data_IF_040212101629
#
_entry.id   IF_040212101629
#
_cell.length_a   1.000
_cell.length_b   1.000
_cell.length_c   1.000
_cell.angle_alpha   90.00
_cell.angle_beta   90.00
_cell.angle_gamma   90.00
#
_symmetry.space_group_name_H-M   'P 1'
#
loop_
_entity.id
_entity.type
_entity.pdbx_description
1 polymer ?
#
# COMPACT_ATOMS: atom_id res chain seq x y z
N UNK A 1 -9.95 8.47 6.52
CA UNK A 1 -10.52 9.26 7.63
C UNK A 1 -10.14 10.67 8.04
N UNK A 2 -9.03 10.14 8.48
CA UNK A 2 -8.48 10.87 9.61
C UNK A 2 -7.84 12.41 9.31
N UNK A 3 -7.80 12.40 7.86
CA UNK A 3 -7.03 13.55 6.62
C UNK A 3 -8.40 14.13 6.48
N UNK A 4 -9.81 13.20 6.38
CA UNK A 4 -10.78 14.34 5.78
C UNK A 4 -10.89 14.94 5.92
N UNK A 5 -11.52 15.74 7.68
CA UNK A 5 -11.36 16.59 8.83
C UNK A 5 -10.76 17.64 8.40
N UNK A 6 -9.10 17.37 8.36
CA UNK A 6 -8.42 18.48 7.72
C UNK A 6 -8.60 19.07 6.09
N UNK A 7 -8.74 18.38 5.52
CA UNK A 7 -9.05 18.80 4.31
C UNK A 7 -9.84 19.45 4.18
N UNK A 8 -11.54 19.57 4.71
CA UNK A 8 -12.47 19.66 4.85
C UNK A 8 -12.44 20.46 5.28
N UNK A 9 -11.60 21.48 6.36
CA UNK A 9 -11.47 22.63 6.99
C UNK A 9 -11.56 24.22 5.82
N UNK A 10 -10.24 23.92 4.82
CA UNK A 10 -9.40 24.90 3.95
C UNK A 10 -10.19 24.16 2.29
N UNK A 11 -10.88 23.47 2.05
CA UNK A 11 -11.41 23.18 1.12
C UNK A 11 -13.08 22.28 0.44
N UNK A 12 -13.67 22.79 -0.52
CA UNK A 12 -14.93 22.21 -0.07
C UNK A 12 -14.90 20.48 -1.19
N UNK A 13 -15.11 19.35 -0.46
CA UNK A 13 -14.85 18.01 -0.76
C UNK A 13 -15.95 17.28 -1.27
N UNK A 14 -16.19 16.62 -2.32
CA UNK A 14 -17.33 15.80 -2.24
C UNK A 14 -16.48 14.24 -2.63
N UNK A 15 -16.74 12.88 -1.87
CA UNK A 15 -16.29 12.09 -1.81
C UNK A 15 -17.44 10.77 -2.84
N UNK A 16 -16.75 10.50 -3.95
CA UNK A 16 -17.09 9.49 -4.71
C UNK A 16 -16.87 8.13 -4.46
N UNK A 17 -17.96 7.16 -4.39
CA UNK A 17 -17.73 6.22 -3.94
C UNK A 17 -18.89 5.08 -5.16
N UNK A 18 -18.59 3.59 -5.66
CA UNK A 18 -19.52 2.79 -5.83
C UNK A 18 -19.50 1.94 -5.20
N UNK A 19 -18.84 1.97 -3.85
CA UNK A 19 -19.41 1.00 -2.68
C UNK A 19 -20.50 1.19 -2.03
N UNK A 20 -21.40 0.08 -1.96
CA UNK A 20 -22.65 -0.39 -1.29
C UNK A 20 -23.05 0.79 0.51
N UNK A 21 -21.82 0.24 0.70
CA UNK A 21 -21.62 0.74 1.97
C UNK A 21 -20.66 2.01 2.25
N UNK A 22 -21.27 2.55 3.47
CA UNK A 22 -20.27 4.25 3.98
C UNK A 22 -20.40 3.89 5.23
N UNK A 23 -19.10 4.36 5.79
CA UNK A 23 -19.26 4.53 7.03
C UNK A 23 -19.79 5.67 7.49
N UNK A 24 -20.85 5.91 8.27
CA UNK A 24 -21.79 6.68 8.53
C UNK A 24 -21.20 8.17 9.40
N UNK A 25 -19.74 8.25 9.53
CA UNK A 25 -19.10 9.01 10.07
C UNK A 25 -18.63 10.12 9.37
N UNK A 26 -18.41 9.49 7.61
CA UNK A 26 -17.90 9.88 7.08
C UNK A 26 -19.06 11.07 6.21
N UNK A 27 -20.18 11.01 6.27
CA UNK A 27 -21.46 11.63 5.85
C UNK A 27 -21.23 13.13 6.45
N UNK A 28 -20.76 12.75 7.48
CA UNK A 28 -21.10 13.82 8.86
C UNK A 28 -19.90 15.13 8.35
N UNK A 29 -18.69 14.41 7.51
CA UNK A 29 -17.53 15.13 7.00
C UNK A 29 -17.58 16.03 5.97
N UNK A 30 -17.87 15.28 5.26
CA UNK A 30 -17.91 15.49 3.42
C UNK A 30 -19.35 14.95 3.26
N UNK A 31 -20.03 15.32 2.04
CA UNK A 31 -20.91 14.75 1.16
C UNK A 31 -20.26 13.57 0.02
N UNK A 32 -21.42 12.69 0.01
CA UNK A 32 -20.94 11.29 -0.24
C UNK A 32 -21.74 10.87 -1.05
N UNK A 33 -21.16 11.09 -2.93
CA UNK A 33 -22.21 10.65 -3.64
C UNK A 33 -21.49 9.42 -4.28
N UNK A 34 -22.43 8.72 -4.52
CA UNK A 34 -22.56 7.06 -5.36
C UNK A 34 -22.72 7.34 -6.67
N UNK A 35 -21.43 6.49 -7.48
CA UNK A 35 -21.27 6.62 -8.82
C UNK A 35 -21.25 4.77 -9.59
N UNK A 36 -22.01 5.12 -10.96
CA UNK A 36 -21.53 3.74 -11.61
C UNK A 36 -20.44 4.13 -12.05
N UNK A 37 -19.43 3.22 -12.02
CA UNK A 37 -17.98 3.09 -12.74
C UNK A 37 -18.29 2.94 -14.37
N UNK A 38 -19.75 1.92 -14.65
CA UNK A 38 -19.49 2.07 -16.47
C UNK A 38 -20.28 2.84 -16.53
N UNK A 39 -20.94 4.46 -16.21
CA UNK A 39 -21.76 5.06 -16.37
C UNK A 39 -21.35 6.15 -15.50
N UNK A 40 -20.00 6.66 -15.45
CA UNK A 40 -19.73 7.95 -14.48
C UNK A 40 -20.62 9.10 -14.85
N UNK A 41 -21.04 10.20 -13.94
CA UNK A 41 -21.56 11.20 -13.45
C UNK A 41 -20.64 12.53 -14.10
N UNK A 42 -20.01 12.05 -15.23
CA UNK A 42 -18.60 13.32 -15.87
C UNK A 42 -18.72 14.75 -15.20
N UNK A 43 -20.37 14.78 -15.66
CA UNK A 43 -20.51 16.50 -15.44
C UNK A 43 -19.68 17.11 -13.83
N UNK A 44 -20.78 16.41 -12.92
CA UNK A 44 -20.35 16.45 -11.84
C UNK A 44 -19.14 16.16 -11.07
N UNK A 45 -18.62 15.27 -11.55
CA UNK A 45 -17.43 14.96 -11.35
C UNK A 45 -16.16 16.14 -12.09
N UNK A 46 -16.57 16.81 -13.04
CA UNK A 46 -15.88 17.96 -13.20
C UNK A 46 -15.78 19.22 -13.23
N UNK A 47 -17.34 19.66 -11.94
CA UNK A 47 -17.22 20.37 -11.40
C UNK A 47 -16.31 20.84 -10.35
N UNK A 48 -15.26 19.61 -9.87
CA UNK A 48 -14.37 20.42 -9.36
C UNK A 48 -13.09 20.32 -9.65
N UNK A 49 -12.32 21.15 -9.05
CA UNK A 49 -11.02 21.51 -9.55
C UNK A 49 -10.15 20.49 -9.70
N UNK A 50 -10.16 19.39 -9.00
CA UNK A 50 -9.17 18.48 -9.34
C UNK A 50 -9.53 16.90 -8.45
N UNK A 51 -9.75 15.92 -9.14
CA UNK A 51 -9.60 15.18 -8.48
C UNK A 51 -8.51 13.84 -7.92
N UNK A 52 -9.20 13.25 -6.65
CA UNK A 52 -7.81 12.40 -5.83
C UNK A 52 -8.36 11.46 -5.72
N UNK A 53 -7.54 10.09 -6.94
CA UNK A 53 -8.10 8.89 -6.52
C UNK A 53 -7.16 7.88 -5.56
N UNK A 54 -7.22 7.07 -4.61
CA UNK A 54 -6.74 6.17 -3.99
C UNK A 54 -7.05 5.05 -4.41
N UNK A 55 -5.71 4.30 -5.10
CA UNK A 55 -5.56 2.74 -5.85
C UNK A 55 -4.70 1.99 -4.78
N UNK A 56 -5.33 0.88 -4.77
CA UNK A 56 -4.29 -0.15 -3.74
C UNK A 56 -4.43 -1.92 -4.31
N UNK A 57 -3.84 -2.42 -4.16
CA UNK A 57 -3.89 -4.10 -4.71
C UNK A 57 -4.84 -5.18 -4.93
N UNK A 58 -6.21 -4.62 -4.11
CA UNK A 58 -7.55 -5.06 -4.44
C UNK A 58 -8.35 -4.91 -5.32
N UNK A 59 -9.04 -5.56 -6.34
CA UNK A 59 -9.46 -4.63 -7.91
C UNK A 59 -11.26 -4.68 -7.04
N UNK A 60 -11.34 -4.73 -6.00
CA UNK A 60 -12.89 -5.45 -5.64
C UNK A 60 -13.37 -3.94 -4.43
N UNK A 61 -12.26 -2.90 -4.46
CA UNK A 61 -12.41 -2.01 -4.08
C UNK A 61 -12.10 -0.34 -4.81
N UNK A 62 -11.12 -1.00 -5.76
CA UNK A 62 -9.95 0.28 -6.53
C UNK A 62 -10.04 -0.41 -7.83
N UNK A 63 -10.82 -0.96 -8.40
CA UNK A 63 -11.37 -1.11 -10.07
C UNK A 63 -11.92 0.32 -10.65
N UNK A 64 -13.24 0.47 -9.98
CA UNK A 64 -14.47 1.44 -10.24
C UNK A 64 -13.25 3.07 -10.34
N UNK A 65 -12.56 3.04 -9.08
CA UNK A 65 -11.31 4.03 -8.97
C UNK A 65 -10.87 4.16 -10.42
N UNK A 66 -9.60 3.24 -10.36
CA UNK A 66 -9.20 3.18 -11.30
C UNK A 66 -9.46 3.58 -12.91
N UNK A 67 -11.12 3.06 -13.10
CA UNK A 67 -11.52 3.26 -14.33
C UNK A 67 -12.12 4.98 -14.51
N UNK A 68 -12.38 5.31 -13.42
CA UNK A 68 -12.68 6.56 -13.48
C UNK A 68 -11.24 7.76 -13.70
N UNK A 69 -10.39 7.09 -13.26
CA UNK A 69 -9.01 8.04 -12.87
C UNK A 69 -8.35 7.47 -14.45
N UNK A 70 -8.79 6.71 -15.28
CA UNK A 70 -7.95 6.23 -16.48
C UNK A 70 -8.55 7.24 -17.31
N UNK A 71 -9.43 7.65 -17.49
CA UNK A 71 -10.85 8.12 -18.13
C UNK A 71 -10.35 10.30 -17.98
N UNK A 72 -10.27 9.82 -16.47
CA UNK A 72 -10.49 11.71 -16.13
C UNK A 72 -9.25 12.01 -15.15
N UNK A 73 -7.99 12.57 -15.70
CA UNK A 73 -6.65 12.93 -15.28
C UNK A 73 -7.07 13.56 -14.02
N UNK A 74 -6.06 13.14 -12.88
CA UNK A 74 -6.36 13.59 -11.02
C UNK A 74 -4.91 13.23 -10.60
N UNK A 75 -5.00 13.15 -9.61
CA UNK A 75 -4.08 12.99 -8.63
C UNK A 75 -4.24 11.17 -8.19
N UNK A 76 -3.14 10.77 -8.42
CA UNK A 76 -3.23 9.13 -8.05
C UNK A 76 -2.41 8.74 -6.71
N UNK A 77 -2.95 8.49 -5.78
CA UNK A 77 -2.29 8.18 -3.88
C UNK A 77 -2.30 6.75 -4.13
N UNK A 78 -1.25 5.99 -4.24
CA UNK A 78 -0.85 4.72 -4.66
C UNK A 78 -0.46 3.86 -3.34
N UNK A 79 -1.52 2.92 -2.71
CA UNK A 79 -1.24 2.63 -1.55
C UNK A 79 -0.24 1.38 -1.28
N UNK A 80 -0.08 1.00 -2.63
CA UNK A 80 0.48 -0.70 -3.22
C UNK A 80 1.26 0.11 -4.34
N UNK A 81 2.58 -0.15 -4.68
CA UNK A 81 3.53 -0.44 -5.65
C UNK A 81 3.09 -1.33 -6.89
N UNK A 82 3.47 -2.40 -6.20
CA UNK A 82 3.07 -3.26 -6.83
C UNK A 82 1.47 -3.78 -6.97
N UNK A 83 0.74 -3.36 -8.60
CA UNK A 83 -0.50 -3.45 -8.98
C UNK A 83 -0.36 -4.79 -10.22
N UNK A 84 0.11 -5.17 -9.85
CA UNK A 84 0.15 -6.41 -11.03
C UNK A 84 -1.32 -7.45 -10.73
N UNK A 85 -1.26 -7.92 -9.40
CA UNK A 85 -2.35 -8.44 -9.22
C UNK A 85 -3.66 -8.37 -9.47
N UNK A 86 -3.92 -7.02 -8.91
CA UNK A 86 -4.85 -5.59 -9.20
C UNK A 86 -5.50 -5.59 -10.89
N UNK A 87 -4.46 -5.40 -11.54
CA UNK A 87 -4.23 -5.47 -13.05
C UNK A 87 -4.57 -6.65 -13.35
N UNK A 88 -4.29 -7.96 -12.90
CA UNK A 88 -4.15 -9.68 -13.67
C UNK A 88 -5.66 -9.85 -13.01
N UNK A 89 -6.45 -9.79 -11.53
CA UNK A 89 -7.62 -10.00 -11.47
C UNK A 89 -8.80 -9.16 -12.38
N UNK A 90 -8.03 -7.97 -12.45
CA UNK A 90 -9.24 -7.23 -13.19
C UNK A 90 -9.37 -7.52 -14.28
N UNK A 91 -8.25 -7.74 -15.22
CA UNK A 91 -8.85 -8.21 -16.62
C UNK A 91 -9.23 -9.69 -17.08
N UNK A 92 -8.48 -10.33 -16.03
CA UNK A 92 -8.40 -11.98 -16.50
C UNK A 92 -9.44 -12.11 -15.68
N UNK A 93 -9.73 -11.84 -14.89
CA UNK A 93 -11.15 -12.68 -13.78
C UNK A 93 -12.20 -12.06 -13.96
N UNK A 94 -12.21 -10.73 -13.70
CA UNK A 94 -13.57 -9.36 -13.58
C UNK A 94 -14.07 -9.43 -15.58
N UNK A 95 -12.98 -8.81 -16.08
CA UNK A 95 -13.54 -8.48 -17.06
C UNK A 95 -13.35 -9.61 -18.80
N UNK A 96 -13.24 -10.70 -17.82
CA UNK A 96 -12.76 -12.41 -19.18
C UNK A 96 -12.18 -11.83 -20.14
N UNK A 97 -11.28 -10.48 -20.07
CA UNK A 97 -11.02 -10.00 -21.52
C UNK A 97 -8.58 -10.11 -21.13
N UNK A 98 -8.68 -11.56 -21.24
CA UNK A 98 -7.12 -12.00 -20.84
C UNK A 98 -6.31 -11.00 -22.04
N UNK A 99 -6.24 -11.02 -23.25
CA UNK A 99 -5.73 -9.86 -24.53
C UNK A 99 -5.09 -8.97 -23.64
N UNK A 100 -6.71 -7.78 -22.98
CA UNK A 100 -6.25 -6.80 -22.59
C UNK A 100 -5.05 -6.71 -21.41
N UNK A 101 -4.53 -7.86 -20.77
CA UNK A 101 -3.66 -8.15 -19.88
C UNK A 101 -2.69 -8.10 -20.80
N UNK A 102 -2.31 -9.45 -21.48
CA UNK A 102 -0.96 -9.69 -22.49
C UNK A 102 -1.02 -8.19 -23.06
N UNK A 103 -1.66 -7.68 -23.58
CA UNK A 103 -1.09 -6.62 -24.64
C UNK A 103 -0.83 -5.31 -23.48
N UNK A 104 -1.04 -5.27 -22.44
CA UNK A 104 -0.92 -4.29 -21.33
C UNK A 104 0.77 -4.12 -21.14
N UNK A 105 1.03 -5.71 -20.69
CA UNK A 105 1.93 -6.72 -20.56
C UNK A 105 3.49 -5.99 -21.78
N UNK A 106 2.93 -6.50 -22.43
CA UNK A 106 3.33 -6.17 -23.58
C UNK A 106 4.33 -4.34 -23.89
N UNK A 107 2.75 -3.84 -23.61
CA UNK A 107 2.95 -1.97 -23.95
C UNK A 107 3.90 -1.83 -22.74
N UNK A 108 4.40 -2.16 -21.75
CA UNK A 108 5.36 -1.77 -20.63
C UNK A 108 6.27 -2.59 -20.95
N UNK A 109 6.36 -3.63 -20.79
CA UNK A 109 7.73 -4.14 -20.56
C UNK A 109 8.08 -5.41 -21.92
N UNK A 110 7.46 -5.00 -22.96
CA UNK A 110 7.68 -5.66 -24.69
C UNK A 110 7.75 -7.16 -24.51
N UNK A 111 8.15 -7.69 -25.16
CA UNK A 111 7.90 -9.32 -25.43
C UNK A 111 8.02 -9.91 -24.45
N UNK A 112 9.29 -9.64 -23.40
CA UNK A 112 9.67 -10.16 -22.30
C UNK A 112 8.00 -10.49 -21.11
N UNK A 113 7.49 -9.01 -21.15
CA UNK A 113 6.12 -9.21 -20.41
C UNK A 113 5.36 -9.53 -20.76
N UNK A 114 4.73 -9.77 -22.22
CA UNK A 114 4.24 -10.75 -22.34
C UNK A 114 4.29 -12.00 -22.60
N UNK A 115 5.35 -12.90 -22.62
CA UNK A 115 5.93 -14.21 -22.40
C UNK A 115 5.56 -14.36 -20.97
N UNK A 116 6.18 -13.58 -20.47
CA UNK A 116 5.99 -13.93 -18.91
C UNK A 116 4.55 -14.04 -18.57
N UNK A 117 3.52 -13.13 -19.10
CA UNK A 117 1.84 -13.13 -18.91
C UNK A 117 1.59 -14.40 -18.66
N UNK A 118 1.54 -14.78 -20.47
CA UNK A 118 1.09 -15.80 -21.12
C UNK A 118 1.91 -16.99 -20.40
N UNK A 119 3.01 -17.18 -19.78
CA UNK A 119 3.37 -18.35 -18.23
C UNK A 119 2.80 -18.21 -17.12
N UNK A 120 2.43 -16.95 -16.88
CA UNK A 120 1.58 -16.34 -15.24
C UNK A 120 0.25 -17.30 -15.94
N UNK A 121 -0.26 -16.94 -16.75
CA UNK A 121 -1.76 -17.14 -16.87
C UNK A 121 -1.72 -18.65 -17.03
N UNK A 122 -0.94 -19.60 -16.89
CA UNK A 122 -0.91 -21.22 -17.16
C UNK A 122 -0.23 -21.82 -15.46
N UNK A 123 0.17 -20.97 -15.16
CA UNK A 123 0.89 -21.27 -13.92
C UNK A 123 2.26 -21.31 -13.52
N UNK A 124 2.66 -21.08 -14.39
CA UNK A 124 4.28 -21.39 -14.50
C UNK A 124 5.12 -20.56 -13.87
N UNK A 125 4.65 -19.37 -13.24
CA UNK A 125 5.28 -18.19 -12.67
C UNK A 125 4.70 -17.96 -11.40
N UNK A 126 5.29 -17.63 -10.24
CA UNK A 126 4.19 -16.91 -9.24
C UNK A 126 4.08 -15.73 -8.76
N UNK A 127 3.10 -15.16 -8.21
CA UNK A 127 2.07 -13.85 -8.74
C UNK A 127 3.38 -12.95 -7.75
N UNK A 128 4.23 -13.68 -6.64
CA UNK A 128 5.37 -12.80 -6.77
C UNK A 128 6.32 -12.62 -7.08
N UNK A 129 6.72 -13.26 -7.99
CA UNK A 129 8.03 -12.96 -9.23
C UNK A 129 7.10 -12.06 -10.33
N UNK A 130 5.84 -12.28 -10.60
CA UNK A 130 5.33 -11.08 -11.31
C UNK A 130 5.06 -10.04 -11.08
N UNK A 131 4.58 -9.19 -9.75
CA UNK A 131 4.85 -8.41 -8.72
C UNK A 131 5.48 -7.55 -8.53
N UNK A 132 6.90 -8.09 -8.78
CA UNK A 132 7.89 -7.78 -8.21
C UNK A 132 9.02 -7.17 -9.57
N UNK A 133 8.62 -8.11 -11.01
CA UNK A 133 9.00 -7.92 -11.44
C UNK A 133 8.54 -6.93 -12.77
N UNK A 134 7.43 -6.89 -12.29
CA UNK A 134 6.58 -6.54 -13.18
C UNK A 134 5.35 -5.40 -12.80
N UNK A 135 5.55 -4.91 -11.64
CA UNK A 135 4.41 -4.35 -10.67
C UNK A 135 3.34 -3.45 -11.67
N UNK A 136 3.18 -3.20 -12.76
CA UNK A 136 1.96 -2.02 -13.58
C UNK A 136 1.69 -0.65 -12.95
N UNK A 137 2.42 -0.27 -12.07
CA UNK A 137 2.65 0.84 -11.38
C UNK A 137 2.35 1.89 -12.84
N UNK A 138 3.15 1.58 -13.86
CA UNK A 138 3.28 2.82 -15.05
C UNK A 138 1.43 2.66 -15.31
N UNK A 139 0.09 1.28 -15.99
CA UNK A 139 -0.84 1.42 -16.10
C UNK A 139 -1.57 2.09 -15.26
N UNK A 140 -1.08 1.84 -13.68
CA UNK A 140 -2.09 2.70 -12.43
C UNK A 140 -2.29 4.54 -12.83
N UNK A 141 -0.86 4.38 -13.09
CA UNK A 141 -0.48 6.47 -13.13
C UNK A 141 -0.33 6.94 -14.94
N UNK A 142 -0.95 6.18 -15.62
CA UNK A 142 -0.85 6.38 -17.14
C UNK A 142 -1.29 7.98 -17.32
N UNK A 143 -2.54 8.53 -17.05
CA UNK A 143 -2.71 9.56 -17.10
C UNK A 143 -3.51 10.94 -16.10
N UNK A 144 -2.26 9.91 -15.10
CA UNK A 144 -2.36 11.03 -13.43
C UNK A 144 -1.77 12.48 -14.15
N UNK A 145 -2.00 13.20 -13.06
CA UNK A 145 -1.81 14.72 -12.55
C UNK A 145 -0.53 14.44 -12.44
N UNK A 146 -0.24 13.31 -10.95
CA UNK A 146 0.53 13.68 -10.23
C UNK A 146 0.42 12.16 -9.73
N UNK A 147 1.67 11.51 -9.01
CA UNK A 147 1.63 10.35 -7.99
C UNK A 147 1.90 10.57 -6.77
N UNK A 148 1.14 10.34 -5.77
CA UNK A 148 1.99 10.26 -4.40
C UNK A 148 2.07 8.59 -4.00
N UNK A 149 2.95 8.42 -3.20
CA UNK A 149 2.97 6.85 -2.41
C UNK A 149 3.44 7.70 -0.98
N UNK A 150 3.32 6.45 -0.11
CA UNK A 150 3.72 6.70 0.97
C UNK A 150 5.09 5.94 1.09
N UNK A 151 5.85 5.20 0.37
CA UNK A 151 7.47 4.55 0.12
C UNK A 151 7.92 5.43 -1.17
N UNK A 152 9.04 5.53 -0.77
CA UNK A 152 10.45 6.02 -1.46
C UNK A 152 10.90 5.06 -2.85
N UNK A 153 10.84 4.12 -2.27
CA UNK A 153 11.27 3.14 -3.54
C UNK A 153 10.03 3.05 -4.42
N UNK A 154 8.93 3.65 -4.49
CA UNK A 154 7.83 3.85 -5.70
C UNK A 154 8.53 4.75 -6.63
N UNK A 155 8.61 6.21 -5.88
CA UNK A 155 9.77 7.24 -7.00
C UNK A 155 10.14 6.50 -8.07
N UNK A 156 11.52 5.47 -8.00
CA UNK A 156 12.26 5.08 -8.88
C UNK A 156 11.87 4.18 -9.77
N UNK A 157 10.33 3.74 -10.00
CA UNK A 157 9.74 3.26 -10.83
C UNK A 157 8.86 3.85 -11.43
N UNK A 158 8.70 5.59 -10.89
CA UNK A 158 7.35 6.51 -11.64
C UNK A 158 8.85 7.64 -12.14
N UNK A 159 10.20 8.04 -11.71
CA UNK A 159 11.04 8.81 -12.37
C UNK A 159 11.17 8.87 -13.73
N UNK A 160 10.85 7.33 -14.33
CA UNK A 160 11.20 7.06 -15.83
C UNK A 160 9.51 7.61 -16.64
N UNK A 161 8.59 8.79 -15.66
CA UNK A 161 7.52 8.78 -16.87
C UNK A 161 7.48 10.62 -16.49
N UNK A 162 7.95 10.80 -17.61
CA UNK A 162 8.98 12.63 -17.39
C UNK A 162 7.73 13.83 -17.07
N UNK A 163 6.47 13.15 -17.52
CA UNK A 163 5.53 14.04 -17.25
C UNK A 163 4.46 13.93 -15.95
N UNK A 164 4.92 13.22 -15.10
CA UNK A 164 4.10 12.86 -14.01
C UNK A 164 4.91 13.41 -12.34
N UNK A 165 4.68 14.58 -11.75
CA UNK A 165 5.17 14.59 -10.98
C UNK A 165 4.90 14.37 -9.86
N UNK A 166 6.45 13.62 -8.82
CA UNK A 166 5.36 12.56 -7.51
C UNK A 166 6.04 13.14 -6.17
N UNK A 167 5.65 12.93 -5.44
CA UNK A 167 5.74 13.24 -3.88
C UNK A 167 5.47 12.14 -3.13
N UNK A 168 6.48 11.94 -1.69
CA UNK A 168 6.50 10.87 -1.04
C UNK A 168 5.81 11.55 0.33
N UNK A 169 4.61 11.44 0.47
CA UNK A 169 3.84 11.58 2.12
C UNK A 169 3.91 10.50 3.13
N UNK A 170 4.50 10.90 3.85
CA UNK A 170 4.39 9.89 5.29
C UNK A 170 2.59 9.44 5.28
N UNK A 171 2.39 8.07 5.43
CA UNK A 171 1.01 7.43 5.94
C UNK A 171 0.61 8.60 7.11
N UNK A 172 -0.88 8.63 7.01
CA UNK A 172 -1.65 9.36 8.03
C UNK A 172 -1.31 8.69 9.18
N UNK A 173 -1.69 9.13 10.34
CA UNK A 173 -1.88 8.29 11.97
C UNK A 173 -2.28 9.27 12.72
N UNK A 174 -3.27 9.02 13.25
CA UNK A 174 -3.61 9.76 14.57
C UNK A 174 -3.78 9.01 15.94
N UNK A 175 -2.27 9.42 16.58
CA UNK A 175 -1.61 8.22 17.58
C UNK A 175 -3.48 8.89 18.97
N UNK A 176 -2.97 7.63 19.55
CA UNK A 176 -3.98 7.61 20.68
C UNK A 176 -4.01 9.25 21.69
N UNK A 177 -4.45 9.69 22.36
CA UNK A 177 -4.53 10.70 23.68
C UNK A 177 -3.60 10.06 24.74
N UNK A 178 -2.54 10.93 25.33
CA UNK A 178 -1.45 9.95 26.48
C UNK A 178 -2.26 9.66 27.51
N UNK A 179 -3.63 9.96 28.27
CA UNK A 179 -4.46 9.09 29.23
C UNK A 179 -4.59 7.66 28.77
N UNK A 180 -4.69 7.46 27.49
CA UNK A 180 -4.88 5.91 26.64
C UNK A 180 -3.99 5.59 26.67
N UNK A 181 -2.76 6.07 26.09
CA UNK A 181 -1.25 5.45 26.38
C UNK A 181 -1.06 4.70 27.82
N UNK A 182 -1.26 6.03 28.56
CA UNK A 182 -0.61 5.26 30.14
C UNK A 182 -1.76 4.35 30.65
N UNK A 183 -2.64 3.86 29.91
CA UNK A 183 -3.19 2.79 30.39
C UNK A 183 -3.51 1.54 29.96
N UNK A 184 -3.03 1.84 28.88
CA UNK A 184 -2.10 0.56 27.67
C UNK A 184 -0.91 0.32 28.47
N UNK A 185 0.17 1.18 28.64
CA UNK A 185 1.00 1.10 29.81
C UNK A 185 1.02 0.20 30.72
N UNK A 186 0.25 0.55 31.87
CA UNK A 186 -0.07 0.27 33.49
C UNK A 186 -0.69 -1.43 32.70
N UNK A 187 -1.56 -1.43 31.96
CA UNK A 187 -1.65 -2.65 31.99
C UNK A 187 -1.29 -3.85 31.85
N UNK A 188 -0.41 -3.70 30.30
CA UNK A 188 1.14 -4.39 30.17
C UNK A 188 1.73 -4.67 31.55
N UNK A 189 2.57 -3.51 31.96
CA UNK A 189 3.23 -3.73 33.51
C UNK A 189 2.45 -4.58 34.37
N UNK A 190 1.29 -4.54 34.66
CA UNK A 190 0.76 -5.29 35.28
C UNK A 190 1.04 -6.99 35.22
N UNK A 191 0.99 -7.25 34.05
CA UNK A 191 1.43 -8.60 33.46
C UNK A 191 2.34 -9.37 33.97
N UNK A 192 2.40 -10.54 34.54
CA UNK A 192 4.08 -11.40 35.18
C UNK A 192 4.39 -11.83 34.22
N UNK A 193 5.89 -11.65 33.84
CA UNK A 193 6.59 -12.17 32.80
C UNK A 193 7.73 -13.08 33.59
N UNK A 194 8.46 -14.14 32.92
CA UNK A 194 8.01 -14.79 31.71
C UNK A 194 6.42 -15.69 31.95
N UNK A 195 5.81 -15.79 31.07
CA UNK A 195 5.65 -15.88 29.87
C UNK A 195 5.75 -14.38 29.16
N UNK A 196 6.44 -14.00 27.88
CA UNK A 196 6.32 -12.84 27.37
C UNK A 196 5.70 -12.83 26.34
N UNK A 197 4.53 -11.86 26.26
CA UNK A 197 3.69 -11.92 25.01
C UNK A 197 3.69 -11.31 23.63
N UNK A 198 3.96 -12.21 22.59
CA UNK A 198 4.02 -12.21 21.17
C UNK A 198 3.02 -11.87 20.28
N UNK A 199 2.91 -10.62 19.69
CA UNK A 199 1.64 -10.36 18.81
C UNK A 199 2.46 -10.50 17.39
N UNK A 200 1.19 -11.26 16.38
CA UNK A 200 1.03 -10.88 14.90
C UNK A 200 -0.03 -10.40 15.08
N UNK A 201 -0.65 -9.09 14.28
CA UNK A 201 -2.01 -8.39 13.84
C UNK A 201 -1.89 -7.85 12.73
N UNK A 202 -2.91 -7.96 12.12
CA UNK A 202 -3.61 -7.90 11.05
C UNK A 202 -4.36 -8.81 9.54
N UNK A 203 -4.16 -8.41 8.79
CA UNK A 203 -4.47 -9.52 7.81
C UNK A 203 -3.65 -10.31 7.50
N UNK A 204 -3.26 -11.53 7.73
CA UNK A 204 -2.29 -12.73 7.89
C UNK A 204 -2.25 -14.00 7.02
N UNK A 205 -1.24 -12.98 5.40
CA UNK A 205 -1.64 -13.58 4.47
C UNK A 205 -0.03 -14.25 4.27
N UNK A 206 0.32 -14.82 3.18
CA UNK A 206 1.26 -15.75 3.21
C UNK A 206 2.67 -14.52 3.22
N UNK A 207 2.30 -13.48 2.99
CA UNK A 207 3.36 -12.26 2.73
C UNK A 207 4.50 -12.48 4.24
N UNK A 208 2.99 -12.35 5.43
CA UNK A 208 3.39 -11.94 7.09
C UNK A 208 4.73 -13.24 7.56
N UNK A 209 5.10 -14.36 7.06
CA UNK A 209 6.10 -15.41 7.02
C UNK A 209 5.82 -15.75 8.11
N UNK A 210 4.12 -16.45 8.54
CA UNK A 210 4.38 -17.26 9.66
C UNK A 210 4.86 -18.44 9.48
N UNK A 211 5.27 -19.02 8.90
CA UNK A 211 5.90 -20.08 8.65
C UNK A 211 7.27 -20.01 9.57
N UNK A 212 8.48 -19.05 8.51
CA UNK A 212 9.23 -18.93 9.29
C UNK A 212 9.34 -18.61 10.57
N UNK A 213 8.80 -17.90 11.54
CA UNK A 213 8.50 -17.59 12.69
C UNK A 213 7.77 -18.57 13.42
N UNK A 214 7.13 -19.60 12.94
CA UNK A 214 6.98 -21.03 13.84
C UNK A 214 8.04 -21.58 14.12
N UNK A 215 8.62 -21.78 13.12
CA UNK A 215 10.04 -22.46 12.85
C UNK A 215 11.56 -22.16 13.68
N UNK A 216 10.94 -20.50 13.60
CA UNK A 216 12.27 -19.87 14.65
C UNK A 216 11.97 -20.07 16.05
N UNK A 217 10.78 -20.08 16.28
CA UNK A 217 10.04 -20.03 17.55
C UNK A 217 10.44 -21.76 18.14
N UNK A 218 10.01 -22.70 17.03
CA UNK A 218 10.88 -24.26 17.46
C UNK A 218 11.91 -24.39 17.75
N UNK A 219 12.55 -24.18 17.35
CA UNK A 219 14.26 -24.12 17.09
C UNK A 219 14.82 -23.24 18.69
N UNK A 220 13.95 -22.74 19.22
CA UNK A 220 14.67 -22.13 20.54
C UNK A 220 14.41 -22.53 21.44
N UNK A 221 15.52 -23.07 22.30
CA UNK A 221 15.27 -23.74 23.67
C UNK A 221 14.64 -23.00 24.86
N UNK A 222 14.27 -21.97 24.74
CA UNK A 222 13.93 -20.90 25.71
C UNK A 222 12.49 -20.35 25.03
N UNK A 223 11.80 -21.01 24.28
CA UNK A 223 10.49 -21.04 23.50
C UNK A 223 9.61 -21.12 25.02
N UNK A 224 9.86 -21.88 25.57
CA UNK A 224 8.27 -21.57 26.93
C UNK A 224 8.51 -20.35 27.73
N UNK A 225 9.43 -19.37 27.48
CA UNK A 225 9.03 -17.98 28.09
C UNK A 225 8.71 -17.11 26.97
N UNK A 226 7.61 -17.83 25.59
CA UNK A 226 6.90 -16.86 24.92
C UNK A 226 5.54 -17.31 25.24
N UNK A 227 4.77 -16.85 24.69
CA UNK A 227 3.47 -17.04 24.06
C UNK A 227 3.47 -16.30 22.96
N UNK A 228 2.75 -17.00 21.74
CA UNK A 228 2.45 -16.10 20.25
C UNK A 228 0.57 -15.67 20.62
N UNK A 229 0.36 -14.78 19.80
CA UNK A 229 -1.17 -14.66 19.42
C UNK A 229 -0.97 -14.19 17.88
N UNK A 230 -1.69 -14.72 17.43
CA UNK A 230 -1.82 -14.60 16.18
C UNK A 230 -3.49 -13.88 15.82
N UNK A 231 -3.36 -12.50 15.73
CA UNK A 231 -4.94 -11.54 15.62
C UNK A 231 -5.07 -11.10 14.63
N UNK A 232 -5.82 -11.99 13.97
CA UNK A 232 -6.25 -11.20 12.36
C UNK A 232 -6.82 -12.40 11.60
N UNK A 233 -7.36 -12.14 10.55
CA UNK A 233 -8.29 -13.10 9.65
C UNK A 233 -7.20 -14.08 8.95
N UNK A 234 -6.87 -15.56 8.65
CA UNK A 234 -5.98 -16.23 9.10
C UNK A 234 -6.21 -16.61 7.23
N UNK A 235 -5.35 -16.31 6.43
CA UNK A 235 -5.13 -16.72 4.88
C UNK A 235 -4.36 -18.37 5.14
N UNK A 236 -5.36 -19.59 4.63
CA UNK A 236 -4.56 -20.83 4.89
C UNK A 236 -4.47 -21.11 6.75
N UNK A 237 -5.50 -20.78 7.19
CA UNK A 237 -5.59 -20.98 8.48
C UNK A 237 -5.36 -22.78 8.99
N UNK A 238 -5.86 -23.62 8.13
CA UNK A 238 -5.16 -25.14 8.12
C UNK A 238 -3.73 -25.74 8.49
N UNK A 239 -3.43 -24.86 7.10
CA UNK A 239 -1.86 -24.93 6.97
C UNK A 239 -1.21 -24.39 8.45
N UNK A 240 -1.66 -23.37 8.68
CA UNK A 240 -0.65 -22.52 9.96
C UNK A 240 -0.96 -24.20 11.10
N UNK A 241 -2.36 -24.13 11.49
CA UNK A 241 -2.57 -24.93 12.30
C UNK A 241 -1.72 -26.64 12.34
N UNK A 242 -1.82 -27.28 11.26
CA UNK A 242 -1.14 -28.40 11.06
C UNK A 242 0.69 -27.72 11.25
N UNK A 243 0.61 -26.62 10.72
CA UNK A 243 1.93 -26.60 11.45
C UNK A 243 2.60 -26.24 12.78
N UNK A 244 1.74 -25.93 13.19
CA UNK A 244 1.93 -25.64 14.88
C UNK A 244 1.69 -26.78 15.48
N UNK A 245 1.09 -27.72 15.14
CA UNK A 245 0.94 -28.89 16.23
C UNK A 245 2.12 -29.48 15.43
N UNK A 246 2.71 -29.94 14.36
CA UNK A 246 3.82 -30.84 13.65
C UNK A 246 5.03 -29.98 14.46
N UNK A 247 4.97 -28.91 14.70
CA UNK A 247 6.05 -28.48 15.59
C UNK A 247 6.21 -28.08 16.89
N UNK A 248 5.10 -28.66 17.95
CA UNK A 248 4.94 -28.68 19.02
C UNK A 248 4.94 -27.71 19.77
N UNK A 249 4.48 -26.59 18.97
CA UNK A 249 3.78 -25.32 19.63
C UNK A 249 2.76 -24.76 20.41
N UNK A 250 1.95 -25.98 20.57
CA UNK A 250 0.25 -26.06 20.72
C UNK A 250 0.18 -25.44 22.39
N UNK A 251 1.31 -25.13 23.20
CA UNK A 251 1.02 -24.81 24.22
C UNK A 251 1.44 -23.26 24.53
N UNK A 252 2.01 -23.08 22.97
CA UNK A 252 2.77 -21.65 22.98
C UNK A 252 2.36 -20.57 22.03
N UNK A 253 1.27 -21.10 20.91
CA UNK A 253 0.77 -20.22 20.05
C UNK A 253 -0.84 -20.66 20.06
N UNK A 254 -1.54 -18.90 19.93
CA UNK A 254 -2.37 -18.92 19.67
C UNK A 254 -3.02 -18.34 18.91
N UNK A 255 -4.48 -19.31 17.74
CA UNK A 255 -4.96 -18.18 16.68
C UNK A 255 -6.33 -18.14 17.33
N UNK A 256 -6.55 -16.36 16.95
CA UNK A 256 -7.39 -15.71 17.74
C UNK A 256 -8.51 -15.21 16.73
N UNK A 257 -8.21 -15.68 15.36
CA UNK A 257 -9.51 -15.56 14.34
C UNK A 257 -9.57 -13.41 13.92
N UNK A 258 -10.52 -13.51 13.45
CA UNK A 258 -11.27 -12.15 13.36
C UNK A 258 -11.31 -11.34 14.90
N UNK A 259 -10.87 -10.52 15.19
CA UNK A 259 -11.10 -9.48 16.50
C UNK A 259 -11.87 -8.34 16.32
N UNK A 260 -12.49 -7.81 17.03
CA UNK A 260 -13.09 -6.57 17.32
C UNK A 260 -12.16 -5.53 17.67
N UNK A 261 -12.16 -4.16 17.72
CA UNK A 261 -11.56 -3.20 17.87
C UNK A 261 -11.14 -3.32 19.65
N UNK A 262 -12.62 -3.49 20.29
CA UNK A 262 -11.71 -3.76 21.72
C UNK A 262 -11.02 -4.91 21.90
N UNK A 263 -11.27 -5.99 21.25
CA UNK A 263 -10.34 -7.53 21.45
C UNK A 263 -9.38 -6.89 20.80
N UNK A 264 -8.84 -6.23 19.92
CA UNK A 264 -7.59 -5.73 19.26
C UNK A 264 -6.84 -4.94 20.63
N UNK A 265 -7.60 -4.32 20.64
CA UNK A 265 -6.94 -3.16 21.78
C UNK A 265 -6.57 -3.89 23.35
N UNK A 266 -7.01 -4.91 23.66
CA UNK A 266 -6.54 -6.11 24.66
C UNK A 266 -5.50 -6.67 24.75
N UNK A 267 -5.39 -7.35 23.24
CA UNK A 267 -4.23 -7.90 23.01
C UNK A 267 -3.05 -6.94 22.69
N UNK A 268 -3.41 -5.98 22.09
CA UNK A 268 -2.47 -4.97 21.89
C UNK A 268 -1.47 -4.15 22.86
N UNK A 269 -2.46 -3.86 23.85
CA UNK A 269 -1.97 -3.27 25.16
C UNK A 269 -1.47 -4.23 26.29
N UNK A 270 -1.70 -5.41 26.35
CA UNK A 270 -1.23 -6.51 27.00
C UNK A 270 0.22 -7.43 26.06
N UNK A 271 0.21 -7.10 24.91
CA UNK A 271 1.96 -7.16 24.01
C UNK A 271 3.24 -7.06 24.70
N UNK A 272 4.08 -7.73 24.84
CA UNK A 272 5.72 -7.40 24.82
C UNK A 272 6.16 -7.00 23.57
N UNK A 273 6.03 -7.82 22.52
CA UNK A 273 7.02 -7.54 21.42
C UNK A 273 5.70 -7.85 20.35
N UNK A 274 5.79 -7.05 19.01
CA UNK A 274 5.10 -7.31 18.47
C UNK A 274 5.85 -7.91 17.17
N UNK A 275 5.24 -9.03 16.22
CA UNK A 275 6.30 -9.41 15.17
C UNK A 275 5.63 -9.25 13.84
N UNK A 276 5.94 -8.25 12.82
CA UNK A 276 5.38 -7.63 12.02
C UNK A 276 6.17 -7.49 10.39
N UNK A 277 6.33 -8.65 10.28
CA UNK A 277 7.31 -9.47 9.00
C UNK A 277 6.59 -9.38 7.89
N UNK A 278 7.28 -9.16 7.01
CA UNK A 278 6.92 -9.10 5.69
C UNK A 278 7.44 -9.34 4.27
N UNK A 279 7.42 -10.29 3.60
CA UNK A 279 8.33 -10.43 2.85
C UNK A 279 7.79 -11.73 1.49
N UNK A 280 7.45 -11.28 0.07
CA UNK A 280 7.97 -10.16 -0.29
C UNK A 280 6.84 -8.80 0.28
N UNK A 281 7.16 -7.37 -0.07
CA UNK A 281 6.83 -6.21 0.00
C UNK A 281 6.39 -5.85 -1.48
N UNK A 282 4.96 -5.19 -1.23
CA UNK A 282 4.71 -4.78 -2.32
C UNK A 282 4.66 -3.25 -2.55
N UNK A 283 5.34 -2.70 -2.22
CA UNK A 283 5.86 -1.42 -1.85
C UNK A 283 4.57 -0.47 -0.62
N UNK A 284 3.61 -1.29 0.20
CA UNK A 284 2.76 -0.57 0.98
C UNK A 284 3.40 0.05 1.76
N UNK A 285 2.69 1.52 2.52
CA UNK A 285 3.02 1.78 4.13
C UNK A 285 2.36 0.77 4.67
N UNK A 286 2.99 0.79 6.18
CA UNK A 286 2.28 -0.24 6.95
C UNK A 286 1.25 0.81 8.19
N UNK A 287 -0.34 0.75 7.75
CA UNK A 287 -0.58 1.03 9.08
C UNK A 287 -0.66 0.03 10.27
N UNK A 288 -0.33 -0.80 9.84
CA UNK A 288 -0.38 -1.50 11.46
C UNK A 288 0.85 -1.30 12.38
N UNK A 289 2.22 -1.07 11.64
CA UNK A 289 3.00 -0.59 12.40
C UNK A 289 2.24 0.53 12.78
N UNK A 290 2.39 1.92 12.36
CA UNK A 290 2.03 2.63 13.06
C UNK A 290 1.20 2.61 13.98
N UNK A 291 0.01 1.82 14.26
CA UNK A 291 -0.87 1.23 15.15
C UNK A 291 0.36 0.07 16.44
N UNK A 292 0.75 -0.55 15.75
CA UNK A 292 1.55 -1.06 16.73
C UNK A 292 2.68 -0.10 17.77
N UNK A 293 2.97 0.87 17.03
CA UNK A 293 3.83 2.17 17.55
C UNK A 293 2.91 2.49 18.57
N UNK A 294 1.45 2.92 18.01
CA UNK A 294 1.02 3.59 19.38
C UNK A 294 0.57 3.02 20.44
N UNK A 295 0.34 1.95 20.45
CA UNK A 295 0.93 1.23 22.09
C UNK A 295 2.20 1.07 22.56
N UNK A 296 2.97 1.77 21.91
CA UNK A 296 4.27 2.12 22.25
C UNK A 296 5.01 0.12 22.39
N UNK A 297 4.28 -0.68 21.23
CA UNK A 297 5.42 -1.60 21.21
C UNK A 297 6.37 -1.58 20.52
N UNK A 298 7.66 -2.39 21.11
CA UNK A 298 8.55 -2.87 20.27
C UNK A 298 8.21 -3.51 18.99
N UNK A 299 9.03 -3.25 17.72
CA UNK A 299 8.49 -4.42 16.53
C UNK A 299 9.43 -5.11 15.83
N UNK A 300 9.56 -6.41 15.74
CA UNK A 300 10.33 -6.87 14.59
C UNK A 300 9.65 -6.92 13.50
N UNK A 301 10.61 -6.68 12.31
CA UNK A 301 9.95 -6.24 10.85
C UNK A 301 11.50 -6.79 10.10
N UNK A 302 10.63 -7.52 8.96
CA UNK A 302 12.00 -7.52 7.48
C UNK A 302 12.18 -6.51 6.90
N UNK A 303 13.07 -6.51 6.94
CA UNK A 303 13.82 -5.10 5.94
C UNK A 303 13.97 -4.73 4.58
N UNK A 304 12.81 -4.76 4.44
CA UNK A 304 11.94 -4.64 2.89
C UNK A 304 11.29 -3.45 2.70
N UNK A 305 10.97 -3.06 1.85
CA UNK A 305 10.15 -2.16 1.05
C UNK A 305 10.32 -1.00 1.69
N UNK A 306 8.73 -0.48 2.51
CA UNK A 306 8.61 0.55 3.57
C UNK A 306 9.29 0.27 4.80
N UNK A 307 9.45 -0.87 4.82
CA UNK A 307 10.01 -0.84 6.87
C UNK A 307 11.50 -0.75 6.61
N UNK A 308 12.51 -0.44 5.62
CA UNK A 308 13.91 -0.69 5.22
C UNK A 308 14.21 0.84 5.57
N UNK A 309 13.37 1.49 5.59
CA UNK A 309 13.35 2.68 5.25
C UNK A 309 13.65 3.27 7.04
N UNK A 310 12.79 2.35 7.70
CA UNK A 310 12.80 3.06 9.53
C UNK A 310 13.77 2.54 10.01
N UNK A 311 13.96 4.11 10.86
CA UNK A 311 15.42 4.04 11.79
C UNK A 311 15.13 2.49 12.68
N UNK A 312 16.73 2.10 12.62
CA UNK A 312 17.04 0.69 13.72
C UNK A 312 16.73 1.27 15.44
N UNK A 313 16.54 2.49 15.31
CA UNK A 313 16.32 2.63 17.12
C UNK A 313 14.58 2.56 17.45
N UNK A 314 13.90 2.56 16.42
CA UNK A 314 12.41 2.68 16.82
C UNK A 314 11.91 0.69 16.06
N UNK A 315 12.66 0.57 15.91
CA UNK A 315 12.47 -1.28 15.21
C UNK A 315 13.57 -1.93 15.08
N UNK A 316 13.36 -3.27 15.76
CA UNK A 316 14.33 -4.77 14.83
C UNK A 316 13.72 -5.09 13.94
N UNK A 317 15.43 -5.55 13.31
CA UNK A 317 15.50 -6.25 11.41
C UNK A 317 15.33 -7.79 11.94
N UNK A 318 15.26 -7.97 10.47
CA UNK A 318 15.13 -9.49 10.22
C UNK A 318 15.52 -9.46 8.82
N UNK A 319 16.12 -10.03 8.46
CA UNK A 319 16.52 -9.95 6.61
C UNK A 319 16.39 -11.18 6.09
N UNK A 320 15.83 -10.93 5.06
CA UNK A 320 15.09 -11.74 4.17
C UNK A 320 15.64 -12.78 3.79
N UNK A 321 16.98 -12.77 3.80
CA UNK A 321 17.66 -13.74 3.40
C UNK A 321 18.17 -14.99 4.67
N UNK A 322 17.90 -14.38 5.40
CA UNK A 322 18.25 -14.93 7.20
C UNK A 322 17.13 -14.92 8.26
N UNK A 323 15.97 -15.46 7.53
CA UNK A 323 14.60 -14.99 8.06
C UNK A 323 14.27 -15.50 9.51
N UNK A 324 15.00 -17.42 10.03
CA UNK A 324 15.01 -17.84 10.87
C UNK A 324 15.73 -17.83 12.12
N UNK A 325 17.13 -17.56 11.61
CA UNK A 325 18.03 -17.32 12.30
C UNK A 325 17.62 -15.54 13.14
N UNK A 326 18.04 -14.99 12.11
CA UNK A 326 17.67 -13.70 12.60
C UNK A 326 16.35 -13.32 13.67
N UNK A 327 15.02 -14.02 13.57
CA UNK A 327 14.41 -13.91 14.16
C UNK A 327 14.48 -14.59 15.60
N UNK A 328 15.56 -15.63 15.60
CA UNK A 328 16.48 -16.45 17.11
C UNK A 328 17.21 -15.31 17.45
N UNK A 329 17.68 -14.43 17.06
CA UNK A 329 18.70 -13.83 17.56
C UNK A 329 18.24 -12.30 17.66
N UNK A 330 16.95 -12.31 17.42
CA UNK A 330 16.09 -10.42 17.90
C UNK A 330 15.48 -11.17 19.42
N UNK A 331 15.04 -12.41 19.46
CA UNK A 331 14.43 -13.16 20.10
C UNK A 331 14.97 -13.28 21.84
N UNK A 332 16.40 -13.99 21.21
CA UNK A 332 17.40 -13.92 22.66
C UNK A 332 17.66 -12.49 23.05
N UNK A 333 17.69 -11.95 22.30
CA UNK A 333 18.17 -9.81 22.38
C UNK A 333 17.19 -9.65 23.15
N UNK A 334 16.07 -9.89 22.85
CA UNK A 334 14.92 -9.54 23.56
C UNK A 334 14.66 -10.42 25.13
N UNK A 335 15.24 -11.40 25.59
CA UNK A 335 15.40 -12.26 26.32
C UNK A 335 16.47 -11.34 27.43
N UNK A 336 17.32 -10.66 26.91
CA UNK A 336 18.46 -10.26 27.26
C UNK A 336 18.30 -8.89 27.83
N UNK A 337 18.00 -8.46 27.05
CA UNK A 337 17.18 -7.29 27.67
C UNK A 337 15.92 -6.36 27.29
N UNK A 338 15.14 -6.65 28.10
CA UNK A 338 13.32 -6.55 27.56
C UNK A 338 13.48 -4.92 27.92
N UNK A 339 13.94 -3.97 28.45
CA UNK A 339 14.01 -2.92 28.79
C UNK A 339 14.61 -1.91 27.49
N UNK A 340 15.43 -2.50 26.98
CA UNK A 340 15.94 -1.59 25.66
C UNK A 340 15.20 -2.07 24.44
N UNK A 341 14.08 -2.94 24.43
CA UNK A 341 13.05 -3.37 23.36
C UNK A 341 12.09 -2.26 23.82
N UNK A 342 11.39 -2.14 25.10
CA UNK A 342 10.65 -1.16 25.60
C UNK A 342 10.64 0.50 25.25
N UNK A 343 12.23 0.63 25.46
CA UNK A 343 12.46 1.84 24.91
C UNK A 343 12.21 2.21 23.53
N UNK A 344 12.78 1.13 22.73
CA UNK A 344 12.69 1.11 21.32
C UNK A 344 10.98 1.51 21.04
N UNK A 345 9.79 0.70 21.93
CA UNK A 345 8.74 0.94 21.49
C UNK A 345 8.63 2.36 21.96
N UNK A 346 8.82 2.85 22.66
CA UNK A 346 8.58 4.08 22.90
C UNK A 346 8.79 5.30 21.56
N UNK A 347 10.21 5.11 21.54
CA UNK A 347 10.50 6.18 20.16
C UNK A 347 9.90 5.66 19.33
N UNK A 348 9.26 4.41 18.88
CA UNK A 348 8.58 4.10 18.05
C UNK A 348 6.99 5.22 18.17
N UNK A 349 6.94 5.04 18.95
CA UNK A 349 5.13 5.88 19.62
C UNK A 349 5.73 7.58 19.44
N UNK A 350 6.94 7.80 19.62
CA UNK A 350 7.41 9.60 19.70
C UNK A 350 7.50 9.76 18.01
N UNK A 351 8.07 8.49 17.23
CA UNK A 351 7.77 8.59 15.68
C UNK A 351 6.64 8.82 14.66
N UNK A 352 5.46 8.51 15.77
CA UNK A 352 3.94 9.03 14.89
C UNK A 352 3.81 10.44 14.80
N UNK A 353 4.36 11.41 15.86
CA UNK A 353 4.54 12.70 15.02
C UNK A 353 4.88 13.29 13.65
N UNK A 354 5.35 12.27 13.53
CA UNK A 354 6.27 12.68 11.89
C UNK A 354 4.75 12.17 10.61
N UNK A 355 3.89 11.42 11.39
CA UNK A 355 2.38 10.74 10.72
C UNK A 355 0.99 11.61 11.08
N UNK A 356 1.56 13.19 11.04
CA UNK A 356 0.63 13.96 11.58
C UNK A 356 -0.81 14.05 10.30
N UNK A 357 -1.88 13.54 10.66
CA UNK A 357 -3.12 13.77 9.40
C UNK A 357 -3.07 15.30 8.85
N UNK A 358 -2.68 16.08 9.70
CA UNK A 358 -2.53 17.68 9.60
C UNK A 358 -1.71 18.15 8.70
N UNK A 359 -0.28 17.70 9.09
CA UNK A 359 0.83 17.07 7.65
C UNK A 359 0.48 16.77 6.56
N UNK A 360 -0.01 16.00 6.41
CA UNK A 360 -0.65 15.15 5.24
C UNK A 360 -1.63 15.58 4.36
N UNK A 361 -2.61 16.20 4.98
CA UNK A 361 -3.44 16.91 4.30
C UNK A 361 -2.89 17.90 3.59
N UNK A 362 -2.29 19.03 4.26
CA UNK A 362 -1.69 20.32 3.79
C UNK A 362 -0.81 19.74 2.78
N UNK A 363 0.36 18.77 2.72
CA UNK A 363 1.34 18.44 1.85
C UNK A 363 0.71 17.54 0.58
N UNK A 364 -0.44 17.41 0.76
CA UNK A 364 -1.38 16.78 -0.53
C UNK A 364 -2.19 17.75 -1.16
N UNK A 365 -2.86 18.68 0.04
CA UNK A 365 -3.35 19.73 -1.12
C UNK A 365 -2.19 20.61 -1.64
N UNK A 366 -1.06 20.82 -1.47
CA UNK A 366 -0.19 21.47 -2.24
C UNK A 366 0.02 20.90 -3.31
N UNK A 367 0.13 19.40 -3.35
CA UNK A 367 0.80 19.11 -4.42
C UNK A 367 -0.25 18.78 -5.17
N UNK A 368 -1.46 18.81 -5.36
CA UNK A 368 -2.38 18.53 -5.96
C UNK A 368 -2.17 20.01 -6.75
N UNK A 369 -2.25 21.31 -6.11
CA UNK A 369 -2.33 22.44 -6.62
C UNK A 369 -1.02 22.77 -7.96
N UNK A 370 0.55 21.93 -6.92
CA UNK A 370 1.42 22.07 -8.12
C UNK A 370 0.83 21.26 -9.36
N UNK A 371 0.51 20.39 -8.81
CA UNK A 371 0.30 19.24 -10.33
C UNK A 371 -0.83 19.48 -10.95
N UNK A 372 -1.89 20.94 -10.73
CA UNK A 372 -2.27 21.34 -11.69
C UNK A 372 -1.99 22.20 -12.77
N UNK A 373 -0.82 22.93 -12.38
CA UNK A 373 0.16 23.80 -13.27
C UNK A 373 0.62 22.97 -14.22
N UNK A 374 0.89 21.71 -14.07
CA UNK A 374 0.98 20.90 -15.48
C UNK A 374 -0.02 19.88 -16.30
N UNK A 375 -1.37 20.20 -15.67
CA UNK A 375 -2.19 19.54 -16.68
C UNK A 375 -2.68 20.00 -17.74
N UNK A 376 -1.93 20.98 -18.58
CA UNK A 376 -1.85 21.34 -20.15
C UNK A 376 -0.66 20.07 -20.77
N UNK A 377 0.18 20.34 -20.06
CA UNK A 377 1.47 19.23 -20.68
C UNK A 377 0.82 18.47 -20.37
N UNK A 378 0.23 17.30 -19.68
CA UNK A 378 0.02 16.04 -19.30
C UNK A 378 -1.13 16.19 -20.41
N UNK A 379 -2.32 16.50 -20.63
CA UNK A 379 -3.38 16.75 -21.63
C UNK A 379 -2.35 16.56 -23.02
N UNK A 380 -1.41 17.34 -23.36
CA UNK A 380 -0.80 17.42 -24.58
C UNK A 380 0.05 15.98 -24.50
N UNK A 381 0.54 15.42 -23.44
CA UNK A 381 0.92 13.84 -24.05
C UNK A 381 0.20 12.96 -24.20
N UNK A 382 -1.20 12.93 -23.79
CA UNK A 382 -2.55 12.29 -23.67
C UNK A 382 -2.69 12.06 -24.73
N UNK A 383 -2.71 13.43 -25.97
CA UNK A 383 -3.63 13.46 -26.95
C UNK A 383 -2.31 12.87 -28.09
N UNK A 384 -0.75 12.78 -27.56
CA UNK A 384 0.13 12.58 -28.65
C UNK A 384 0.22 11.52 -28.54
N UNK A 385 0.09 10.28 -27.38
CA UNK A 385 0.15 9.24 -26.80
C UNK A 385 -1.07 8.15 -27.77
N UNK A 386 -2.80 9.06 -27.85
CA UNK A 386 -4.06 8.62 -28.37
C UNK A 386 -3.33 8.87 -30.17
N UNK A 387 -3.11 9.67 -30.33
CA UNK A 387 -2.94 10.20 -31.77
C UNK A 387 -1.59 9.14 -32.73
N UNK A 388 -0.54 8.71 -31.49
CA UNK A 388 0.28 7.47 -32.11
C UNK A 388 -0.07 6.45 -31.70
N UNK A 389 -1.12 6.01 -31.11
CA UNK A 389 -1.56 4.71 -30.91
C UNK A 389 -2.74 4.61 -32.38
N UNK A 390 -3.51 5.34 -32.66
CA UNK A 390 -4.13 5.38 -34.13
C UNK A 390 -3.53 5.40 -35.32
N UNK A 391 -2.49 6.60 -35.24
CA UNK A 391 -1.74 6.40 -36.50
C UNK A 391 -1.10 4.89 -36.93
N UNK A 392 -0.61 4.39 -36.03
CA UNK A 392 0.33 2.87 -35.67
C UNK A 392 -0.85 1.62 -36.22
N UNK A 393 -1.97 1.84 -35.82
CA UNK A 393 -2.92 1.05 -35.79
C UNK A 393 -3.58 1.06 -37.59
N UNK A 394 -3.11 2.32 -37.91
CA UNK A 394 -3.66 2.58 -39.55
C UNK A 394 -2.71 2.52 -40.58
N UNK A 395 -0.90 2.55 -39.91
CA UNK A 395 -0.20 2.55 -40.63
C UNK A 395 0.69 1.68 -40.76
N UNK A 396 0.10 0.31 -40.88
CA UNK A 396 1.03 -0.81 -40.68
C UNK A 396 2.94 -0.98 -41.16
N UNK A 397 3.77 -0.65 -40.72
CA UNK A 397 5.35 -0.55 -40.94
C UNK A 397 6.21 0.55 -41.89
N UNK A 398 5.43 1.68 -41.96
CA UNK A 398 6.00 2.60 -42.00
C UNK A 398 5.39 4.45 -41.87
N UNK A 399 5.09 4.23 -41.19
CA UNK A 399 4.57 6.19 -40.35
C UNK A 399 6.01 6.73 -40.68
N UNK A 400 5.50 7.47 -42.17
CA UNK A 400 6.66 8.78 -42.54
C UNK A 400 6.94 9.50 -41.24
N UNK A 401 8.28 9.75 -41.00
CA UNK A 401 9.07 10.20 -40.03
C UNK A 401 8.21 11.85 -40.17
N UNK A 402 8.07 12.09 -41.29
CA UNK A 402 7.30 13.42 -41.56
C UNK A 402 5.74 13.55 -40.85
N UNK A 403 5.08 12.61 -41.08
CA UNK A 403 3.53 12.72 -39.94
C UNK A 403 3.75 12.45 -38.76
N UNK A 404 4.40 11.82 -38.58
CA UNK A 404 4.68 11.77 -37.05
C UNK A 404 5.64 13.55 -36.64
N UNK A 405 6.52 13.98 -36.81
CA UNK A 405 7.01 14.92 -36.74
C UNK A 405 6.08 16.23 -36.76
N UNK A 406 5.05 16.04 -37.95
CA UNK A 406 4.12 17.38 -38.72
C UNK A 406 2.87 16.85 -37.20
N UNK A 407 2.37 16.13 -37.15
CA UNK A 407 1.78 15.35 -36.12
C UNK A 407 2.04 16.12 -34.09
N UNK A 408 3.11 16.12 -34.02
CA UNK A 408 4.25 16.52 -33.13
C UNK A 408 4.32 17.73 -33.26
N UNK A 409 4.32 18.96 -33.97
CA UNK A 409 4.52 19.96 -34.27
C UNK A 409 3.46 20.15 -34.10
N UNK A 410 2.29 20.18 -34.75
CA UNK A 410 0.17 20.61 -35.01
C UNK A 410 -0.17 20.47 -33.16
N UNK A 411 0.54 19.29 -32.70
CA UNK A 411 0.18 19.33 -31.05
C UNK A 411 0.67 20.09 -30.15
N UNK A 412 2.53 20.65 -30.63
CA UNK A 412 2.70 21.65 -29.75
C UNK A 412 2.13 23.04 -30.17
N UNK A 413 1.93 23.45 -30.93
CA UNK A 413 1.22 24.46 -31.77
C UNK A 413 0.02 24.91 -30.86
N UNK A 414 -1.13 23.63 -30.35
CA UNK A 414 -2.28 23.97 -29.99
C UNK A 414 -1.99 23.84 -28.51
N UNK A 415 -0.90 23.70 -27.84
CA UNK A 415 -0.48 24.30 -26.44
C UNK A 415 0.23 25.44 -26.07
N UNK A 416 1.22 25.73 -26.96
CA UNK A 416 1.96 26.80 -26.87
C UNK A 416 1.05 28.21 -27.43
N UNK A 417 -0.13 28.12 -27.90
CA UNK A 417 -1.13 29.66 -28.11
C UNK A 417 -1.81 29.60 -27.22
N UNK A 418 -1.89 28.99 -26.14
CA UNK A 418 -2.76 29.44 -24.91
C UNK A 418 -1.94 30.00 -23.70
N UNK A 419 -0.65 30.01 -24.12
CA UNK A 419 0.41 30.84 -23.06
C UNK A 419 0.46 32.37 -23.05
N UNK A 420 -0.49 33.01 -23.96
CA UNK A 420 -0.25 33.96 -24.53
C UNK A 420 -1.49 35.05 -24.64
N UNK A 421 -2.26 34.49 -24.07
CA UNK A 421 -3.93 35.24 -23.73
C UNK A 421 -4.32 35.22 -22.35
#
# INVERSE_FOLDING_TARGET
MQVLPVLARDHEIVLWTDQSRVAPEVDKIAPVAKYNPEAPPWREINEGAVSIYHLGNDPGFHAGIWQVGAQQPGIIVLHDLCLHDFFFMLFVHHRKNRDAYLDTMERWYGGEGRQSAEAFCVGGISSESMAQKFPLTREATRNALGAVSHCAWVLEELNEMPACPTAVLNLPYAGASEPRYAAWRAARDAMPHPPYRLVVFGYLTRNRRLGPLLEALAGLPERERFRLELCGQLWGESIIRDQVERLGLNSIVSLSGFLFDDQVEQKLASADLAINLRYPSMGEGSLSQLQLWDYGLPTLVTRTGWYASLPEEVTAFVSPESEIPDIQAQLRRYLADPGAFRAMGERGRRALRNHDPAHYGQALARFAAGALEHAPQAAALDLARRIGSDLTGWLPSAASPYLLERTSQEIGRVFEGRQSE
#
